data_IF_877045198701
#
_entry.id   IF_877045198701
#
_cell.length_a   1.000
_cell.length_b   1.000
_cell.length_c   1.000
_cell.angle_alpha   90.00
_cell.angle_beta   90.00
_cell.angle_gamma   90.00
#
_symmetry.space_group_name_H-M   'P 1'
#
loop_
_entity.id
_entity.type
_entity.pdbx_description
1 polymer ?
#
# COMPACT_ATOMS: atom_id res chain seq x y z
N UNK A 1 31.63 36.77 15.05
CA UNK A 1 31.62 35.30 13.90
C UNK A 1 30.48 34.75 15.29
N UNK A 2 29.37 34.23 14.26
CA UNK A 2 28.16 33.56 15.05
C UNK A 2 28.71 31.88 14.59
N UNK A 3 28.69 31.25 15.59
CA UNK A 3 28.89 29.86 15.78
C UNK A 3 27.44 28.80 15.12
N UNK A 4 27.53 28.62 14.05
CA UNK A 4 26.71 28.23 14.01
C UNK A 4 26.79 26.50 14.43
N UNK A 5 26.11 26.49 15.85
CA UNK A 5 25.81 24.86 16.24
C UNK A 5 25.10 24.10 15.53
N UNK A 6 26.49 23.17 14.44
CA UNK A 6 25.81 22.08 13.79
C UNK A 6 25.07 20.81 15.01
N UNK A 7 23.95 21.15 15.43
CA UNK A 7 23.52 20.10 16.10
C UNK A 7 23.94 18.95 15.14
N UNK A 8 24.56 18.21 15.47
CA UNK A 8 24.90 16.60 15.26
C UNK A 8 23.46 16.36 15.65
N UNK A 9 22.78 16.34 14.63
CA UNK A 9 21.18 15.55 14.95
C UNK A 9 21.50 13.91 15.07
N UNK A 10 21.18 13.28 16.24
CA UNK A 10 21.12 11.77 16.37
C UNK A 10 21.17 11.21 15.10
N UNK A 11 21.76 9.75 14.71
CA UNK A 11 21.70 8.88 13.59
C UNK A 11 20.27 8.39 13.48
N UNK A 12 19.59 7.98 14.82
CA UNK A 12 18.38 7.41 14.85
C UNK A 12 17.36 8.12 14.30
N UNK A 13 17.41 9.80 14.39
CA UNK A 13 16.58 10.89 14.04
C UNK A 13 16.77 10.75 12.66
N UNK A 14 17.93 11.09 11.81
CA UNK A 14 18.75 11.13 10.79
C UNK A 14 17.84 10.08 9.92
N UNK A 15 18.07 8.44 10.60
CA UNK A 15 17.65 7.27 9.68
C UNK A 15 15.72 7.17 9.47
N UNK A 16 15.10 7.93 10.75
CA UNK A 16 13.89 7.98 10.58
C UNK A 16 13.26 8.97 9.88
N UNK A 17 13.99 9.74 9.52
CA UNK A 17 13.78 10.97 8.89
C UNK A 17 13.72 10.78 7.02
N UNK A 18 14.76 9.48 6.65
CA UNK A 18 15.13 8.87 5.10
C UNK A 18 13.75 8.29 5.60
N UNK A 19 13.62 7.29 6.28
CA UNK A 19 13.15 6.49 6.15
C UNK A 19 11.45 7.14 5.80
N UNK A 20 10.95 7.92 6.55
CA UNK A 20 9.78 9.04 6.18
C UNK A 20 9.65 9.50 5.13
N UNK A 21 10.98 10.21 4.30
CA UNK A 21 11.23 10.88 3.33
C UNK A 21 10.88 9.73 2.14
N UNK A 22 11.37 8.18 1.97
CA UNK A 22 11.10 6.94 1.22
C UNK A 22 9.48 6.59 1.28
N UNK A 23 8.85 6.57 2.35
CA UNK A 23 7.55 6.01 2.08
C UNK A 23 6.76 7.65 2.04
N UNK A 24 6.75 8.26 1.81
CA UNK A 24 6.19 9.36 1.57
C UNK A 24 6.21 9.36 -0.33
N UNK A 25 7.47 9.25 -0.49
CA UNK A 25 7.75 9.30 -2.02
C UNK A 25 7.17 7.87 -2.79
N UNK A 26 7.36 6.99 -1.85
CA UNK A 26 6.20 5.48 -2.30
C UNK A 26 4.71 5.57 -2.34
N UNK A 27 4.29 6.92 -1.47
CA UNK A 27 2.93 6.68 -1.73
C UNK A 27 2.62 7.33 -2.65
N UNK A 28 3.43 8.57 -2.57
CA UNK A 28 3.46 9.71 -4.02
C UNK A 28 3.18 8.90 -5.36
N UNK A 29 4.23 7.81 -6.25
CA UNK A 29 4.40 6.52 -6.87
C UNK A 29 2.90 5.64 -6.97
N UNK A 30 2.64 5.46 -6.08
CA UNK A 30 1.50 4.53 -5.36
C UNK A 30 -0.06 5.52 -5.96
N UNK A 31 -0.20 6.52 -5.50
CA UNK A 31 -0.98 7.62 -6.01
C UNK A 31 -1.19 7.39 -7.30
N UNK A 32 -0.04 7.94 -7.82
CA UNK A 32 0.23 7.91 -9.96
C UNK A 32 -0.43 6.92 -10.22
N UNK A 33 0.26 5.77 -9.82
CA UNK A 33 0.12 4.64 -10.09
C UNK A 33 -1.59 4.12 -10.45
N UNK A 34 -2.30 4.37 -8.89
CA UNK A 34 -3.71 4.15 -8.63
C UNK A 34 -4.27 4.63 -9.90
N UNK A 35 -4.32 6.29 -9.77
CA UNK A 35 -4.69 6.88 -11.06
C UNK A 35 -4.90 6.63 -11.97
N UNK A 36 -3.38 6.15 -13.12
CA UNK A 36 -3.86 5.52 -14.18
C UNK A 36 -4.41 4.53 -14.60
N UNK A 37 -4.40 3.46 -13.57
CA UNK A 37 -5.12 1.92 -13.71
C UNK A 37 -6.68 2.39 -12.87
N UNK A 38 -6.81 3.45 -12.38
CA UNK A 38 -8.56 3.82 -12.49
C UNK A 38 -9.22 4.41 -13.84
N UNK A 39 -8.34 4.97 -14.69
CA UNK A 39 -8.91 5.52 -16.21
C UNK A 39 -8.61 4.58 -16.67
N UNK A 40 -7.46 3.57 -17.24
CA UNK A 40 -7.84 2.14 -17.24
C UNK A 40 -8.77 0.98 -16.98
N UNK A 41 -9.62 1.38 -15.73
CA UNK A 41 -10.43 0.77 -15.40
C UNK A 41 -9.65 -0.95 -15.16
N UNK A 42 -8.85 -0.91 -14.78
CA UNK A 42 -8.46 -2.12 -14.01
C UNK A 42 -8.78 -2.29 -12.53
N UNK A 43 -8.67 -3.96 -12.09
CA UNK A 43 -9.29 -3.81 -10.64
C UNK A 43 -7.98 -3.88 -9.73
N UNK A 44 -8.17 -3.22 -8.40
CA UNK A 44 -6.87 -3.17 -7.92
C UNK A 44 -7.54 -2.92 -6.12
N UNK A 45 -6.15 -3.44 -5.59
CA UNK A 45 -5.82 -2.97 -3.85
C UNK A 45 -5.09 -1.91 -4.15
N UNK A 46 -4.96 -1.25 -2.69
CA UNK A 46 -3.85 -0.38 -2.44
C UNK A 46 -3.64 -0.45 -1.14
N UNK A 47 -2.18 -0.60 -0.36
CA UNK A 47 -2.14 -0.91 0.90
C UNK A 47 -1.38 0.51 1.14
N UNK A 48 -1.58 1.43 1.57
CA UNK A 48 -1.10 2.82 1.86
C UNK A 48 0.30 2.53 2.96
N UNK A 49 -0.29 1.79 4.22
CA UNK A 49 0.94 1.59 5.27
C UNK A 49 1.74 0.92 4.54
N UNK A 50 2.35 0.22 3.42
CA UNK A 50 3.44 -0.51 3.41
C UNK A 50 3.58 -0.12 1.39
N UNK A 51 3.29 1.64 1.09
CA UNK A 51 2.88 1.44 -0.18
C UNK A 51 2.91 0.57 -1.64
N UNK A 52 2.14 0.01 -1.28
CA UNK A 52 1.72 -0.88 -2.06
C UNK A 52 0.46 -1.18 -2.99
N UNK A 53 0.35 -1.77 -4.62
CA UNK A 53 -0.42 -2.08 -5.11
C UNK A 53 -0.73 -3.26 -5.64
N UNK A 54 -1.84 -3.82 -5.40
CA UNK A 54 -2.00 -5.07 -6.28
C UNK A 54 -3.29 -5.08 -7.35
N UNK A 55 -2.79 -5.77 -8.17
CA UNK A 55 -3.60 -5.88 -9.34
C UNK A 55 -4.32 -7.33 -9.77
N UNK A 56 -5.88 -6.80 -10.20
CA UNK A 56 -6.53 -8.13 -9.86
C UNK A 56 -5.54 -9.36 -11.08
N UNK A 57 -5.68 -10.72 -10.80
CA UNK A 57 -5.11 -11.83 -11.62
C UNK A 57 -6.35 -12.72 -12.15
N UNK A 58 -6.78 -13.18 -11.03
CA UNK A 58 -7.75 -14.55 -11.73
C UNK A 58 -8.09 -14.76 -10.17
N UNK A 59 -9.22 -15.69 -10.49
CA UNK A 59 -9.91 -16.23 -9.27
C UNK A 59 -9.27 -17.53 -8.99
N UNK A 60 -9.52 -17.78 -7.73
CA UNK A 60 -8.89 -19.21 -7.45
C UNK A 60 -8.61 -19.29 -5.74
N UNK A 61 -9.52 -20.41 -5.51
CA UNK A 61 -8.95 -20.52 -4.05
C UNK A 61 -7.68 -21.11 -3.42
N UNK A 62 -7.32 -20.41 -2.27
CA UNK A 62 -6.08 -20.92 -1.85
C UNK A 62 -6.71 -21.72 -0.24
N UNK A 63 -6.04 -23.06 -0.54
CA UNK A 63 -5.99 -23.84 0.69
C UNK A 63 -4.78 -23.34 1.56
N UNK A 64 -5.64 -22.85 2.91
CA UNK A 64 -4.64 -22.85 4.53
C UNK A 64 -3.91 -21.64 4.55
N UNK A 65 -4.61 -20.89 4.29
CA UNK A 65 -3.82 -19.29 4.94
C UNK A 65 -4.80 -19.23 6.05
N UNK A 66 -4.00 -18.78 7.38
CA UNK A 66 -4.43 -17.55 7.86
C UNK A 66 -4.24 -16.35 7.81
N UNK A 67 -5.52 -15.76 7.97
CA UNK A 67 -5.90 -14.66 7.63
C UNK A 67 -5.10 -13.49 8.46
N UNK A 68 -3.99 -12.82 8.50
CA UNK A 68 -3.78 -11.78 8.72
C UNK A 68 -5.27 -10.71 8.24
N UNK A 69 -5.76 -10.47 9.26
CA UNK A 69 -7.09 -9.87 8.59
C UNK A 69 -6.94 -8.45 8.48
N UNK A 70 -6.53 -8.22 7.31
CA UNK A 70 -6.86 -6.87 6.49
C UNK A 70 -8.25 -6.57 6.21
N UNK A 71 -9.07 -5.23 5.82
CA UNK A 71 -10.38 -5.30 5.30
C UNK A 71 -10.24 -4.01 4.29
N UNK A 72 -10.50 -3.92 3.22
CA UNK A 72 -10.96 -2.64 2.64
C UNK A 72 -11.72 -1.60 3.33
N UNK A 73 -11.24 -0.99 3.79
CA UNK A 73 -11.72 0.25 4.25
C UNK A 73 -12.48 0.83 3.50
N UNK A 74 -12.18 1.42 2.00
CA UNK A 74 -12.48 2.36 0.83
C UNK A 74 -12.40 1.72 -0.28
N UNK A 75 -13.53 2.26 -0.81
CA UNK A 75 -13.49 2.37 -2.33
C UNK A 75 -12.25 3.16 -2.82
N UNK A 76 -11.40 3.45 -3.31
CA UNK A 76 -10.29 4.69 -4.46
C UNK A 76 -11.09 5.34 -5.34
N UNK A 77 -11.15 6.41 -4.63
CA UNK A 77 -11.79 7.78 -5.51
C UNK A 77 -10.73 8.93 -6.41
N UNK A 78 -9.47 8.56 -6.34
CA UNK A 78 -8.46 9.12 -7.03
C UNK A 78 -7.53 9.97 -5.96
N UNK A 79 -7.68 9.92 -4.38
CA UNK A 79 -7.35 10.28 -3.46
C UNK A 79 -7.08 9.25 -2.25
N UNK A 80 -6.18 9.61 -1.18
CA UNK A 80 -6.29 9.05 -0.16
C UNK A 80 -6.35 10.12 0.95
N UNK A 81 -7.29 9.07 1.63
CA UNK A 81 -7.96 10.00 3.04
C UNK A 81 -6.77 9.49 4.26
N UNK A 82 -6.64 10.36 5.37
CA UNK A 82 -5.78 10.29 6.37
C UNK A 82 -5.76 9.08 7.36
N UNK A 83 -6.74 8.52 7.30
CA UNK A 83 -7.00 7.53 8.71
C UNK A 83 -7.60 6.13 7.35
N UNK A 84 -7.55 6.06 6.03
CA UNK A 84 -7.46 4.83 5.40
C UNK A 84 -6.22 4.58 4.99
N UNK A 85 -6.31 2.86 5.35
CA UNK A 85 -4.53 2.46 5.06
C UNK A 85 -4.96 1.09 3.89
N UNK A 86 -5.93 0.84 3.50
CA UNK A 86 -6.88 0.10 2.09
C UNK A 86 -7.75 0.10 1.72
N UNK A 87 -7.09 0.56 0.00
CA UNK A 87 -8.27 1.00 -0.88
C UNK A 87 -8.50 -0.44 -1.43
N UNK A 88 -10.15 -0.10 -2.31
CA UNK A 88 -9.88 -1.36 -3.21
C UNK A 88 -10.53 -0.40 -4.68
N UNK A 89 -10.30 -0.57 -6.01
CA UNK A 89 -11.23 0.08 -7.15
C UNK A 89 -12.74 -0.27 -6.94
N UNK A 90 -13.05 -1.57 -6.76
CA UNK A 90 -14.11 -2.14 -7.18
C UNK A 90 -14.54 -3.16 -5.90
N UNK A 91 -13.79 -3.68 -5.21
CA UNK A 91 -13.64 -4.62 -3.62
C UNK A 91 -14.98 -3.32 -2.99
N UNK A 92 -16.06 -4.25 -2.48
CA UNK A 92 -16.56 -3.44 -1.21
C UNK A 92 -15.82 -3.47 -0.10
N UNK A 93 -16.26 -2.19 0.57
CA UNK A 93 -15.93 -2.20 1.85
C UNK A 93 -16.14 -3.29 2.75
N UNK A 94 -15.21 -3.75 3.67
CA UNK A 94 -15.44 -4.75 4.59
C UNK A 94 -14.75 -5.92 4.06
N UNK A 95 -14.88 -5.95 2.99
CA UNK A 95 -14.01 -7.29 2.41
C UNK A 95 -12.76 -7.68 2.93
N UNK A 96 -12.67 -9.49 3.35
CA UNK A 96 -11.44 -9.59 3.75
C UNK A 96 -10.24 -9.80 2.78
N UNK A 97 -9.11 -9.15 2.88
CA UNK A 97 -7.60 -9.57 2.16
C UNK A 97 -7.03 -10.55 3.09
N UNK A 98 -6.46 -11.67 2.72
CA UNK A 98 -4.87 -11.78 3.21
C UNK A 98 -3.66 -11.96 2.49
N UNK A 99 -2.74 -12.32 2.75
CA UNK A 99 -1.17 -12.62 2.37
C UNK A 99 -0.33 -12.85 3.18
N UNK A 100 0.65 -13.30 2.79
CA UNK A 100 2.16 -13.66 3.63
C UNK A 100 2.99 -12.81 4.04
N UNK A 101 3.60 -11.85 4.46
CA UNK A 101 4.39 -11.24 4.77
C UNK A 101 5.31 -11.51 3.50
N UNK A 102 5.58 -10.23 3.23
CA UNK A 102 6.53 -10.08 1.69
C UNK A 102 6.14 -11.02 0.65
N UNK A 103 4.67 -11.34 0.85
CA UNK A 103 4.02 -12.29 -0.65
C UNK A 103 3.70 -10.55 -1.59
N UNK A 104 4.26 -11.51 -2.99
CA UNK A 104 3.47 -10.61 -4.06
C UNK A 104 2.08 -11.35 -4.43
N UNK A 105 1.42 -11.55 -3.71
CA UNK A 105 0.18 -11.83 -3.82
C UNK A 105 -0.21 -11.68 -2.40
N UNK A 106 -2.12 -11.63 -2.99
CA UNK A 106 -2.81 -10.69 -1.96
C UNK A 106 -4.25 -11.85 -2.52
N UNK A 107 -4.54 -12.08 -1.60
CA UNK A 107 -6.17 -12.87 -1.39
C UNK A 107 -7.36 -12.00 -0.90
N UNK A 108 -8.57 -12.48 -1.45
CA UNK A 108 -9.50 -11.77 -0.89
C UNK A 108 -10.36 -13.29 -0.31
N UNK A 109 -11.58 -13.09 0.85
CA UNK A 109 -12.26 -14.19 0.79
C UNK A 109 -13.55 -14.36 -0.22
N UNK A 110 -13.28 -13.47 -1.23
CA UNK A 110 -13.84 -14.02 -2.61
C UNK A 110 -13.13 -15.43 -3.16
N UNK A 111 -12.08 -15.40 -3.10
CA UNK A 111 -11.34 -16.50 -3.75
C UNK A 111 -10.79 -15.22 -5.02
N UNK A 112 -10.59 -14.12 -4.74
CA UNK A 112 -9.85 -13.31 -6.09
C UNK A 112 -8.41 -13.03 -5.37
N UNK A 113 -7.53 -13.63 -6.72
CA UNK A 113 -6.01 -13.29 -6.51
C UNK A 113 -5.63 -12.06 -6.94
N UNK A 114 -4.53 -11.38 -6.55
CA UNK A 114 -4.27 -10.31 -6.92
C UNK A 114 -2.29 -10.73 -6.81
N UNK A 115 -1.71 -9.73 -7.65
CA UNK A 115 -0.27 -9.65 -7.65
C UNK A 115 0.02 -8.44 -7.05
N UNK A 116 0.72 -8.30 -6.41
CA UNK A 116 1.49 -6.96 -5.73
C UNK A 116 2.79 -6.45 -6.32
N UNK A 117 2.81 -5.34 -5.94
CA UNK A 117 4.20 -4.28 -6.32
C UNK A 117 4.19 -3.29 -4.75
N UNK A 118 5.36 -3.38 -4.48
CA UNK A 118 5.84 -2.43 -3.34
C UNK A 118 6.41 -1.08 -4.13
N UNK A 119 6.25 0.30 -4.14
CA UNK A 119 6.72 1.38 -4.24
C UNK A 119 7.24 1.51 -2.85
N UNK A 120 8.82 1.59 -2.58
CA UNK A 120 9.82 1.88 -1.31
C UNK A 120 10.42 2.91 -1.90
N UNK A 121 10.21 3.93 -2.73
CA UNK A 121 10.55 5.71 -2.94
C UNK A 121 11.54 5.29 -3.83
N UNK A 122 12.49 4.43 -4.31
CA UNK A 122 13.62 4.31 -5.23
C UNK A 122 13.53 5.06 -6.15
#
# INVERSE_FOLDING_TARGET
MGGCSKEELDPKVQGARQLNKMYEKGKEQALAAAKEMQKDKKDFIIDVSGPMICTYEKEGKQDGLEFNDYKIQQTFNGSFDKNVDVYASKLPVGTKISGKANSELLYTESGSVYSCKYYNGD
#
